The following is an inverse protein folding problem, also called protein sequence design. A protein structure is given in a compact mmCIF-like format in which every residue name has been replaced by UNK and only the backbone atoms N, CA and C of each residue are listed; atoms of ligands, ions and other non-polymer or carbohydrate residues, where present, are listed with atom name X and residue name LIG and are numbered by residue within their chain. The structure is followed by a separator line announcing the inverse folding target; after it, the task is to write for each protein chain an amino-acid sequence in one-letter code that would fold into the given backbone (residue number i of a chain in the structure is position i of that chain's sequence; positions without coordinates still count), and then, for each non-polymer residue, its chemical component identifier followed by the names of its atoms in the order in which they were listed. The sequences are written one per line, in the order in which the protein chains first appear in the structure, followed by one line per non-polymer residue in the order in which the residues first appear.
data_IF_337668304265
#
_entry.id   IF_337668304265
#
_cell.length_a   1.000
_cell.length_b   1.000
_cell.length_c   1.000
_cell.angle_alpha   90.00
_cell.angle_beta   90.00
_cell.angle_gamma   90.00
#
_symmetry.space_group_name_H-M   'P 1'
#
loop_
_entity.id
_entity.type
_entity.pdbx_description
1 polymer ?
#
# COMPACT_ATOMS: atom_id res chain seq x y z
N UNK A 1 -2.93 31.27 25.36
CA UNK A 1 -3.90 30.56 23.89
C UNK A 1 -3.71 29.35 24.74
N UNK A 2 -4.83 28.80 25.43
CA UNK A 2 -4.90 26.96 25.55
C UNK A 2 -4.38 26.69 24.40
N UNK A 3 -3.67 25.72 24.45
CA UNK A 3 -3.35 24.65 23.50
C UNK A 3 -4.03 23.73 23.30
N UNK A 4 -5.44 23.57 22.29
CA UNK A 4 -6.25 22.70 22.23
C UNK A 4 -5.40 21.25 22.28
N UNK A 5 -6.10 20.83 23.18
CA UNK A 5 -5.68 19.03 22.85
C UNK A 5 -5.75 18.36 21.71
N UNK A 6 -4.47 18.08 21.18
CA UNK A 6 -4.43 17.24 20.31
C UNK A 6 -5.00 15.90 20.43
N UNK A 7 -5.06 14.97 21.75
CA UNK A 7 -6.01 14.17 21.73
C UNK A 7 -7.15 13.83 21.72
N UNK A 8 -8.14 15.14 22.34
CA UNK A 8 -9.21 15.11 21.50
C UNK A 8 -9.60 15.10 20.62
N UNK A 9 -10.63 14.10 20.19
CA UNK A 9 -11.03 13.58 18.82
C UNK A 9 -11.84 14.89 17.82
N UNK A 10 -12.58 16.00 18.86
CA UNK A 10 -13.15 17.06 18.59
C UNK A 10 -12.23 18.66 18.18
N UNK A 11 -10.59 17.94 18.60
CA UNK A 11 -9.94 19.10 17.65
C UNK A 11 -9.17 18.93 16.69
N UNK A 12 -9.61 17.46 16.21
CA UNK A 12 -9.26 17.05 14.92
C UNK A 12 -9.72 17.79 13.79
N UNK A 13 -9.27 17.02 12.44
CA UNK A 13 -10.25 17.62 11.46
C UNK A 13 -10.02 16.24 11.00
N UNK A 14 -11.47 16.03 9.29
CA UNK A 14 -11.84 15.43 8.99
C UNK A 14 -10.54 15.52 7.90
N UNK A 15 -10.13 14.16 7.39
CA UNK A 15 -9.47 13.73 6.44
C UNK A 15 -10.68 13.32 4.98
N UNK A 16 -10.86 13.88 4.02
CA UNK A 16 -11.84 13.41 3.13
C UNK A 16 -11.73 11.89 2.40
N UNK A 17 -12.90 10.96 2.74
CA UNK A 17 -12.74 9.56 2.03
C UNK A 17 -14.38 9.44 2.30
N UNK A 18 -14.79 8.59 1.29
CA UNK A 18 -16.11 7.70 1.31
C UNK A 18 -16.31 7.40 2.42
N UNK A 19 -17.30 6.23 2.24
CA UNK A 19 -17.37 5.26 3.53
C UNK A 19 -16.73 4.86 4.06
N UNK A 20 -15.65 4.00 3.94
CA UNK A 20 -14.93 2.78 3.98
C UNK A 20 -13.91 4.04 4.43
N UNK A 21 -12.89 3.62 5.21
CA UNK A 21 -11.72 4.68 5.29
C UNK A 21 -9.94 4.05 6.19
N UNK A 22 -9.38 3.36 5.29
CA UNK A 22 -8.57 2.75 6.08
C UNK A 22 -7.25 2.97 5.88
N UNK A 23 -6.07 3.04 6.86
CA UNK A 23 -4.38 2.86 6.54
C UNK A 23 -4.31 4.53 5.93
N UNK A 24 -4.49 5.98 6.57
CA UNK A 24 -3.80 7.20 6.61
C UNK A 24 -2.56 7.26 7.09
N UNK A 25 -1.42 7.46 5.50
CA UNK A 25 -0.28 7.95 6.03
C UNK A 25 0.21 9.02 5.17
N UNK A 26 1.07 9.97 5.98
CA UNK A 26 1.06 11.20 5.49
C UNK A 26 2.20 11.18 4.82
N UNK A 27 2.86 12.49 4.21
CA UNK A 27 4.63 12.84 3.96
C UNK A 27 4.28 14.43 3.94
N UNK A 28 5.47 14.96 4.52
CA UNK A 28 5.37 16.43 3.97
C UNK A 28 6.18 16.41 2.91
N UNK A 29 5.99 17.01 1.76
CA UNK A 29 6.17 17.72 0.62
C UNK A 29 7.20 18.98 0.43
N UNK A 30 7.92 19.29 -0.22
CA UNK A 30 9.16 19.92 -0.38
C UNK A 30 8.73 21.62 -0.37
N UNK A 31 7.31 21.59 -0.96
CA UNK A 31 6.59 22.54 -0.90
C UNK A 31 5.88 23.21 0.59
N UNK A 32 6.15 22.35 1.61
CA UNK A 32 5.53 22.92 3.10
C UNK A 32 4.00 21.94 3.40
N UNK A 33 3.05 21.42 2.33
CA UNK A 33 2.02 20.41 2.47
C UNK A 33 2.23 19.42 2.91
N UNK A 34 1.14 18.43 3.66
CA UNK A 34 1.25 17.72 4.45
C UNK A 34 0.25 16.94 2.77
N UNK A 35 0.85 15.58 2.51
CA UNK A 35 0.22 14.91 1.43
C UNK A 35 -0.23 13.86 2.24
N UNK A 36 -1.78 13.44 2.06
CA UNK A 36 -2.48 12.05 3.04
C UNK A 36 -2.51 11.06 2.30
N UNK A 37 -2.37 9.78 1.81
CA UNK A 37 -3.14 9.20 1.18
C UNK A 37 -3.96 7.85 2.03
N UNK A 38 -4.76 7.50 1.29
CA UNK A 38 -5.75 6.42 2.04
C UNK A 38 -6.57 5.60 1.26
N UNK A 39 -6.81 4.73 1.27
CA UNK A 39 -7.58 3.59 0.87
C UNK A 39 -9.01 3.74 1.17
N UNK A 40 -9.93 3.94 0.49
CA UNK A 40 -11.53 4.27 0.73
C UNK A 40 -12.10 3.83 -0.41
N UNK A 41 -13.70 4.27 -0.39
CA UNK A 41 -14.66 2.86 -0.83
C UNK A 41 -16.17 2.72 -0.50
N UNK A 42 -16.70 2.51 -0.89
CA UNK A 42 -17.89 1.57 -0.51
C UNK A 42 -17.78 0.33 0.66
N UNK A 43 -18.95 -0.19 1.32
CA UNK A 43 -18.63 -0.99 2.45
C UNK A 43 -17.90 -1.50 3.46
N UNK A 44 -17.57 -2.20 3.64
CA UNK A 44 -16.35 -2.78 4.84
C UNK A 44 -14.91 -3.05 3.36
N UNK A 45 -13.95 -3.40 4.97
CA UNK A 45 -12.72 -3.83 4.36
C UNK A 45 -12.78 -5.23 3.71
N UNK A 46 -11.85 -4.41 2.11
CA UNK A 46 -11.98 -6.01 0.95
C UNK A 46 -13.23 -5.85 0.07
N UNK A 47 -14.11 -4.91 0.23
CA UNK A 47 -15.08 -5.06 -0.32
C UNK A 47 -14.65 -4.67 -1.69
N UNK A 48 -15.59 -4.88 -3.05
CA UNK A 48 -15.06 -4.42 -4.35
C UNK A 48 -15.47 -2.64 -4.38
N UNK A 49 -14.99 -2.54 -5.33
CA UNK A 49 -14.50 -0.62 -5.46
C UNK A 49 -14.11 -0.18 -4.86
N UNK A 50 -13.16 -0.66 -4.09
CA UNK A 50 -11.99 0.34 -3.19
C UNK A 50 -11.02 0.75 -3.83
N UNK A 51 -10.66 2.30 -4.18
CA UNK A 51 -9.34 2.75 -4.34
C UNK A 51 -8.42 3.84 -3.66
N UNK A 52 -7.23 3.69 -3.91
CA UNK A 52 -6.26 4.78 -3.07
C UNK A 52 -6.76 6.34 -3.62
N UNK A 53 -6.69 6.73 -2.92
CA UNK A 53 -6.95 8.41 -2.92
C UNK A 53 -6.04 9.22 -2.09
N UNK A 54 -5.30 10.51 -2.86
CA UNK A 54 -4.75 11.16 -1.82
C UNK A 54 -5.48 12.70 -1.44
N UNK A 55 -5.06 13.29 -0.21
CA UNK A 55 -5.19 14.79 0.17
C UNK A 55 -4.25 15.48 0.56
N UNK A 56 -4.07 16.75 0.53
CA UNK A 56 -3.54 17.67 0.72
C UNK A 56 -3.94 18.75 1.30
N UNK A 57 -2.94 19.13 2.58
CA UNK A 57 -3.14 20.18 3.38
C UNK A 57 -2.03 21.05 3.54
N UNK A 58 -2.04 22.63 3.40
CA UNK A 58 -1.07 23.63 3.65
C UNK A 58 -1.32 24.16 5.06
N UNK A 59 -1.87 23.65 5.84
CA UNK A 59 -2.44 24.48 6.97
C UNK A 59 -1.52 23.51 8.22
N UNK A 60 -1.39 22.43 8.44
CA UNK A 60 -0.73 21.23 8.83
C UNK A 60 -1.71 20.15 9.23
N UNK A 61 -2.83 20.20 8.84
CA UNK A 61 -3.84 18.97 8.70
C UNK A 61 -5.12 19.66 9.66
N UNK A 62 -5.32 21.18 9.50
CA UNK A 62 -6.37 21.68 9.61
C UNK A 62 -7.30 21.94 8.92
N UNK A 63 -7.25 21.58 7.17
CA UNK A 63 -7.82 21.60 6.41
C UNK A 63 -7.34 20.40 5.27
N UNK A 64 -7.94 19.98 4.75
CA UNK A 64 -7.60 18.76 3.46
C UNK A 64 -8.45 19.47 2.33
N UNK A 65 -7.63 19.29 0.72
CA UNK A 65 -8.08 19.41 -0.78
C UNK A 65 -9.43 18.49 -0.35
N UNK A 66 -10.30 18.25 -2.00
CA UNK A 66 -10.76 17.22 -2.63
C UNK A 66 -9.68 16.12 -2.93
N UNK A 67 -10.25 14.73 -2.75
CA UNK A 67 -9.23 13.71 -2.63
C UNK A 67 -9.06 13.39 -4.53
N UNK A 68 -7.80 13.42 -4.68
CA UNK A 68 -7.07 13.20 -5.70
C UNK A 68 -6.92 11.02 -6.21
N UNK A 69 -7.99 10.62 -7.10
CA UNK A 69 -7.46 9.28 -7.03
C UNK A 69 -6.23 8.97 -7.54
N UNK A 70 -5.47 8.08 -7.55
CA UNK A 70 -4.35 7.54 -8.02
C UNK A 70 -4.38 6.80 -9.26
N UNK A 71 -5.28 6.07 -9.17
CA UNK A 71 -5.63 5.08 -10.59
C UNK A 71 -7.03 6.41 -11.05
N UNK A 72 -7.07 5.74 -12.43
CA UNK A 72 -8.33 5.88 -12.87
C UNK A 72 -9.63 5.64 -12.61
N UNK A 73 -10.78 6.41 -12.97
CA UNK A 73 -12.27 6.12 -12.23
C UNK A 73 -12.39 4.56 -12.86
N UNK A 74 -13.03 3.48 -11.97
CA UNK A 74 -13.52 2.43 -12.74
C UNK A 74 -12.37 1.28 -13.15
N UNK A 75 -11.19 1.46 -12.91
CA UNK A 75 -9.64 0.34 -12.30
C UNK A 75 -10.42 -0.05 -11.81
N UNK A 76 -9.67 -1.76 -11.72
CA UNK A 76 -9.93 -2.84 -10.45
C UNK A 76 -9.29 -2.26 -9.10
N UNK A 77 -10.00 -3.09 -8.27
CA UNK A 77 -9.33 -2.19 -6.54
C UNK A 77 -8.01 -2.24 -6.54
N UNK A 78 -7.41 -1.50 -5.47
CA UNK A 78 -6.16 -0.98 -5.02
C UNK A 78 -6.38 -0.75 -4.18
N UNK A 79 -5.59 -0.95 -2.71
CA UNK A 79 -5.48 -0.63 -1.67
C UNK A 79 -4.14 -1.01 -0.68
N UNK A 80 -4.05 -0.69 0.17
CA UNK A 80 -3.07 -0.88 1.24
C UNK A 80 -1.94 0.02 0.97
N UNK A 81 -1.96 1.78 0.43
CA UNK A 81 -1.28 2.88 0.04
C UNK A 81 -0.05 3.01 0.90
N UNK A 82 1.01 3.40 1.11
CA UNK A 82 1.98 3.90 1.86
C UNK A 82 2.57 4.85 0.52
N UNK A 83 2.95 5.90 1.59
CA UNK A 83 4.30 7.00 0.49
C UNK A 83 5.75 6.92 1.05
N UNK A 84 6.31 7.67 0.05
CA UNK A 84 7.89 7.70 0.59
C UNK A 84 8.44 8.98 -0.43
N UNK A 85 8.80 9.89 -0.05
CA UNK A 85 9.05 10.97 -0.49
C UNK A 85 10.84 10.78 -0.76
N UNK A 86 11.11 11.19 -1.83
CA UNK A 86 12.84 11.02 -2.04
C UNK A 86 13.54 12.19 -1.72
N UNK A 87 14.42 11.94 -1.83
CA UNK A 87 15.72 13.46 -1.76
C UNK A 87 15.36 14.32 -2.74
N UNK A 88 14.87 14.23 -4.21
CA UNK A 88 15.00 15.09 -5.18
C UNK A 88 13.26 15.48 -5.09
N UNK A 89 12.22 15.20 -3.95
CA UNK A 89 11.05 15.63 -3.77
C UNK A 89 10.44 14.99 -4.63
N UNK A 90 10.44 13.99 -5.42
CA UNK A 90 9.29 12.80 -6.03
C UNK A 90 8.67 12.23 -4.81
N UNK A 91 7.35 11.98 -4.99
CA UNK A 91 6.52 11.04 -3.81
C UNK A 91 6.47 9.82 -4.26
N UNK A 92 6.94 8.75 -4.30
CA UNK A 92 6.37 7.64 -4.42
C UNK A 92 5.18 6.69 -3.71
N UNK A 93 4.01 6.62 -4.32
CA UNK A 93 3.11 5.54 -3.75
C UNK A 93 3.05 3.98 -4.22
N UNK A 94 3.26 3.17 -2.88
CA UNK A 94 3.00 1.83 -3.46
C UNK A 94 1.50 1.65 -2.79
N UNK A 95 0.78 0.54 -3.78
CA UNK A 95 -0.11 -0.24 -3.26
C UNK A 95 -0.46 -1.27 -3.81
N UNK A 96 -1.34 -2.16 -3.08
CA UNK A 96 -1.96 -3.69 -4.07
C UNK A 96 -3.10 -2.74 -4.79
N UNK A 97 -2.69 -3.69 -5.92
CA UNK A 97 -3.77 -3.71 -7.08
C UNK A 97 -4.18 -5.13 -7.78
N UNK A 98 -5.78 -5.28 -7.41
CA UNK A 98 -6.09 -6.83 -8.33
C UNK A 98 -6.23 -6.93 -9.72
N UNK A 99 -4.41 -6.84 -9.80
CA UNK A 99 -4.60 -6.81 -11.30
C UNK A 99 -5.18 -7.60 -11.64
N UNK A 100 -5.79 -9.41 -11.48
CA UNK A 100 -6.27 -10.31 -11.93
C UNK A 100 -7.27 -9.89 -12.19
N UNK A 101 -7.95 -9.20 -11.17
CA UNK A 101 -9.54 -9.09 -11.27
C UNK A 101 -9.82 -10.40 -10.46
N UNK A 102 -9.38 -10.76 -9.64
CA UNK A 102 -10.10 -12.00 -8.66
C UNK A 102 -11.17 -11.53 -8.19
N UNK A 103 -12.32 -12.15 -8.01
CA UNK A 103 -13.83 -11.69 -7.02
C UNK A 103 -13.85 -12.39 -6.38
N UNK A 104 -13.63 -13.82 -6.23
CA UNK A 104 -13.48 -14.99 -5.32
C UNK A 104 -12.21 -15.75 -5.12
N UNK A 105 -12.11 -15.93 -3.57
CA UNK A 105 -10.86 -17.26 -3.45
C UNK A 105 -11.40 -18.21 -2.27
N UNK A 106 -11.06 -19.35 -2.69
CA UNK A 106 -10.91 -20.22 -1.90
C UNK A 106 -10.41 -20.23 -0.56
N UNK A 107 -10.97 -20.92 0.66
CA UNK A 107 -9.96 -21.23 2.16
C UNK A 107 -9.02 -22.30 1.58
N UNK A 108 -8.32 -21.90 2.66
CA UNK A 108 -6.85 -23.30 2.44
C UNK A 108 -7.24 -24.43 2.55
N UNK A 109 -8.95 -24.71 3.36
CA UNK A 109 -8.89 -26.22 3.52
C UNK A 109 -10.20 -26.35 2.59
N UNK A 110 -10.40 -25.44 1.30
CA UNK A 110 -11.24 -25.25 -0.03
C UNK A 110 -12.60 -26.28 0.55
N UNK A 111 -12.78 -25.86 1.70
CA UNK A 111 -14.62 -25.71 2.10
C UNK A 111 -15.39 -24.47 1.91
N UNK A 112 -15.04 -22.96 1.80
CA UNK A 112 -15.39 -22.03 2.02
C UNK A 112 -14.90 -21.09 0.80
N UNK A 113 -15.24 -19.83 0.72
CA UNK A 113 -14.72 -19.36 -0.12
C UNK A 113 -14.85 -17.76 0.75
N UNK A 114 -14.10 -16.47 -0.07
CA UNK A 114 -13.66 -15.55 0.77
C UNK A 114 -14.06 -14.01 -1.25
N UNK A 115 -15.34 -12.92 -0.82
CA UNK A 115 -14.93 -12.17 -1.11
C UNK A 115 -14.13 -11.20 -1.34
N UNK A 116 -13.00 -10.98 -0.46
CA UNK A 116 -12.33 -9.82 -0.42
C UNK A 116 -11.33 -9.71 -1.35
N UNK A 117 -11.27 -8.80 -2.05
CA UNK A 117 -10.04 -8.49 -3.21
C UNK A 117 -8.90 -7.87 -2.95
N UNK A 118 -8.82 -6.89 -1.48
CA UNK A 118 -7.94 -5.42 -1.11
C UNK A 118 -6.50 -6.18 -1.04
N UNK A 119 -6.32 -8.03 -1.27
CA UNK A 119 -4.88 -8.42 -0.26
C UNK A 119 -4.76 -9.12 -1.85
N UNK A 120 -4.96 -8.77 -3.30
CA UNK A 120 -4.18 -9.47 -4.14
C UNK A 120 -3.87 -8.79 -5.37
N UNK A 121 -3.28 -10.05 -6.01
CA UNK A 121 -3.09 -9.33 -7.46
C UNK A 121 -1.43 -8.82 -7.73
N UNK A 122 -0.59 -7.62 -7.68
CA UNK A 122 0.16 -7.00 -7.73
C UNK A 122 0.76 -6.23 -7.02
N UNK A 123 2.22 -6.11 -6.29
CA UNK A 123 2.64 -4.32 -5.71
C UNK A 123 3.10 -3.46 -6.67
N UNK A 124 2.54 -2.58 -6.70
CA UNK A 124 2.80 -1.48 -7.36
C UNK A 124 2.99 0.03 -7.11
N UNK A 125 3.68 0.80 -8.39
CA UNK A 125 3.87 2.01 -7.30
C UNK A 125 3.54 2.85 -8.65
N UNK A 126 3.30 4.01 -8.17
CA UNK A 126 2.85 5.14 -9.11
C UNK A 126 4.12 6.36 -8.31
N UNK A 127 4.08 7.91 -9.24
CA UNK A 127 5.04 8.57 -8.63
C UNK A 127 4.27 9.85 -8.57
N UNK A 128 4.61 11.25 -8.42
CA UNK A 128 4.26 12.27 -8.42
C UNK A 128 5.46 13.31 -7.91
N UNK A 129 5.68 14.75 -9.10
CA UNK A 129 6.31 15.18 -9.36
C UNK A 129 6.31 16.53 -8.94
N UNK A 130 4.85 16.83 -8.48
CA UNK A 130 4.21 18.09 -8.39
C UNK A 130 3.67 18.12 -6.60
N UNK A 131 4.56 17.20 -6.12
CA UNK A 131 3.84 17.54 -4.86
C UNK A 131 2.76 16.73 -4.21
N UNK A 132 2.05 15.54 -4.99
CA UNK A 132 1.04 14.67 -5.06
C UNK A 132 -0.05 15.61 -5.63
N UNK A 133 -0.13 16.62 -6.71
CA UNK A 133 -1.00 16.91 -6.93
C UNK A 133 -1.92 16.11 -8.07
N UNK A 134 -1.03 15.31 -9.15
CA UNK A 134 -1.21 14.55 -9.64
C UNK A 134 -0.27 12.88 -9.58
N UNK A 135 -0.63 11.82 -10.64
CA UNK A 135 0.08 10.81 -10.18
C UNK A 135 0.50 10.72 -11.63
N UNK A 136 1.55 9.52 -11.64
CA UNK A 136 2.14 9.27 -13.37
C UNK A 136 1.33 8.91 -13.67
N UNK A 137 0.92 8.58 -15.10
CA UNK A 137 0.01 8.37 -16.01
C UNK A 137 0.18 6.57 -16.08
N UNK A 138 1.42 6.21 -15.92
CA UNK A 138 2.27 4.96 -15.70
C UNK A 138 2.42 4.51 -14.75
N UNK A 139 2.40 3.17 -14.21
CA UNK A 139 2.21 2.44 -13.10
C UNK A 139 3.32 1.45 -12.96
N UNK A 140 3.94 0.93 -12.12
CA UNK A 140 5.02 0.12 -12.39
C UNK A 140 4.84 -0.78 -11.28
N UNK A 141 4.87 -2.49 -11.75
CA UNK A 141 5.05 -3.52 -10.78
C UNK A 141 6.07 -3.31 -10.20
N UNK A 142 6.50 -4.30 -9.38
CA UNK A 142 7.35 -4.38 -7.83
C UNK A 142 7.49 -6.02 -7.92
N UNK A 143 8.18 -6.53 -8.91
CA UNK A 143 8.98 -7.90 -8.85
C UNK A 143 9.56 -8.27 -7.28
N UNK A 144 8.75 -9.39 -6.71
CA UNK A 144 9.10 -10.32 -5.22
C UNK A 144 9.26 -11.69 -5.59
N UNK A 145 10.35 -11.68 -5.19
CA UNK A 145 10.24 -13.29 -4.62
C UNK A 145 9.31 -14.15 -4.25
N UNK A 146 8.99 -15.46 -4.23
CA UNK A 146 7.75 -15.97 -3.74
C UNK A 146 8.46 -16.52 -2.61
N UNK A 147 7.55 -16.73 -1.16
CA UNK A 147 7.91 -17.43 -0.15
C UNK A 147 7.78 -19.13 -0.61
N UNK A 148 7.81 -20.07 0.55
CA UNK A 148 7.31 -21.36 0.66
C UNK A 148 5.32 -21.29 1.37
N UNK A 149 5.30 -20.39 1.67
CA UNK A 149 3.44 -19.34 1.67
C UNK A 149 3.37 -18.81 0.63
N UNK A 150 3.77 -18.51 -0.32
CA UNK A 150 3.11 -18.09 -1.62
C UNK A 150 2.87 -19.55 -2.33
N UNK A 151 4.12 -20.50 -2.28
CA UNK A 151 3.91 -21.52 -3.20
C UNK A 151 3.26 -22.68 -3.45
N UNK A 152 3.04 -22.56 -1.19
CA UNK A 152 2.27 -23.87 -0.90
C UNK A 152 0.91 -23.44 -0.89
N UNK A 153 0.06 -22.07 -0.79
CA UNK A 153 -1.30 -21.99 -1.11
C UNK A 153 -2.34 -22.39 -2.25
N UNK A 154 -3.22 -22.41 -2.15
CA UNK A 154 -4.28 -23.45 -2.74
C UNK A 154 -3.96 -23.26 -4.58
N UNK A 155 -3.69 -21.85 -5.12
CA UNK A 155 -2.93 -21.84 -6.07
C UNK A 155 -2.04 -21.98 -6.34
N UNK A 156 -1.24 -22.27 -5.70
CA UNK A 156 0.43 -23.15 -6.36
C UNK A 156 1.27 -21.49 -6.71
N UNK A 157 0.71 -20.42 -5.55
CA UNK A 157 1.50 -19.62 -6.42
C UNK A 157 1.16 -17.99 -7.18
N UNK A 158 -0.05 -19.08 -7.92
CA UNK A 158 -0.16 -18.17 -9.52
C UNK A 158 -1.60 -16.70 -8.85
N UNK A 159 -1.93 -16.95 -7.79
CA UNK A 159 -2.42 -16.22 -6.55
C UNK A 159 -1.83 -15.92 -5.50
N UNK A 160 -1.23 -14.82 -5.38
CA UNK A 160 -0.47 -14.15 -4.12
C UNK A 160 -1.54 -12.89 -3.31
N UNK A 161 -1.59 -13.62 -2.06
CA UNK A 161 -1.79 -13.37 -0.74
C UNK A 161 -1.31 -12.10 -0.48
N UNK A 162 -0.95 -11.06 -0.09
CA UNK A 162 -0.34 -10.34 1.08
C UNK A 162 -1.14 -8.41 1.15
N UNK A 163 -0.46 -7.64 2.03
CA UNK A 163 -0.67 -6.37 2.19
C UNK A 163 0.58 -5.60 2.54
N UNK A 164 0.20 -4.44 2.47
CA UNK A 164 1.54 -3.61 3.06
C UNK A 164 0.63 -2.66 4.21
N UNK A 165 1.31 -3.04 5.06
CA UNK A 165 0.54 -2.17 6.09
C UNK A 165 1.98 -1.54 7.03
N UNK A 166 2.86 -1.67 6.52
CA UNK A 166 4.43 -0.74 6.88
C UNK A 166 4.74 0.49 6.50
N UNK A 167 4.98 1.40 7.34
CA UNK A 167 5.68 2.77 6.57
C UNK A 167 6.97 2.44 5.46
N UNK A 168 6.94 2.91 4.47
CA UNK A 168 7.99 2.82 3.33
C UNK A 168 8.79 4.34 3.93
N UNK A 169 10.14 3.57 4.21
CA UNK A 169 11.19 4.26 4.05
C UNK A 169 12.57 4.14 3.73
N UNK A 170 12.95 5.34 3.78
CA UNK A 170 15.05 5.22 3.00
C UNK A 170 15.92 5.26 4.10
N UNK A 171 17.12 4.10 3.92
CA UNK A 171 18.12 3.97 4.55
C UNK A 171 19.39 4.31 3.37
N UNK A 172 20.20 5.09 3.68
CA UNK A 172 21.27 5.38 2.95
C UNK A 172 21.16 5.61 1.17
N UNK A 173 19.72 6.29 1.15
CA UNK A 173 19.62 6.51 -0.17
C UNK A 173 19.05 5.35 -1.17
N UNK A 174 18.36 4.10 -0.25
CA UNK A 174 17.86 3.01 -0.69
C UNK A 174 16.46 2.95 -0.33
N UNK A 175 16.02 2.74 -0.54
CA UNK A 175 14.35 2.49 -0.59
C UNK A 175 13.51 1.03 -0.11
N UNK A 176 13.19 1.17 1.24
CA UNK A 176 12.83 -0.15 1.80
C UNK A 176 11.07 0.14 1.95
N UNK A 177 10.61 -0.89 1.33
CA UNK A 177 9.05 -1.10 1.35
C UNK A 177 8.77 -2.52 2.21
N UNK A 178 8.02 -2.56 3.10
CA UNK A 178 7.18 -3.77 3.97
C UNK A 178 6.65 -4.66 3.45
N UNK A 179 6.17 -5.89 3.00
CA UNK A 179 5.16 -6.73 3.05
C UNK A 179 4.59 -7.58 4.14
N UNK A 180 3.55 -7.69 4.42
CA UNK A 180 3.17 -8.98 5.00
C UNK A 180 2.67 -10.03 3.93
N UNK A 181 2.75 -11.50 3.41
CA UNK A 181 2.79 -12.32 2.97
C UNK A 181 1.47 -13.60 3.26
N UNK A 182 0.97 -13.90 2.70
CA UNK A 182 -0.14 -14.68 3.48
C UNK A 182 -0.13 -15.82 2.54
N UNK A 183 -0.20 -17.05 3.26
CA UNK A 183 -0.05 -18.12 2.37
C UNK A 183 -1.42 -18.83 2.37
N UNK A 184 -2.35 -18.85 3.21
CA UNK A 184 -3.39 -19.48 3.47
C UNK A 184 -4.94 -18.22 3.91
N UNK A 185 -5.89 -18.25 2.82
CA UNK A 185 -6.65 -17.14 3.62
C UNK A 185 -8.01 -18.27 4.30
N UNK A 186 -8.35 -18.09 5.40
CA UNK A 186 -9.36 -18.73 6.66
C UNK A 186 -9.06 -17.75 8.06
N UNK A 187 -9.40 -19.22 8.80
CA UNK A 187 -9.54 -19.20 9.85
C UNK A 187 -7.87 -19.08 10.37
N UNK A 188 -7.44 -17.98 11.35
CA UNK A 188 -6.07 -18.15 11.90
C UNK A 188 -5.03 -18.10 10.86
N UNK A 189 -5.44 -17.19 9.47
CA UNK A 189 -4.44 -17.00 8.37
C UNK A 189 -3.34 -15.52 9.39
N UNK A 190 -3.91 -14.66 9.76
CA UNK A 190 -2.75 -14.09 10.22
C UNK A 190 -1.71 -14.72 11.58
N UNK A 191 -2.44 -15.79 11.80
CA UNK A 191 -1.06 -16.29 12.79
C UNK A 191 -0.27 -16.91 11.82
N UNK A 192 -0.57 -17.02 10.66
CA UNK A 192 0.56 -17.86 9.54
C UNK A 192 1.23 -16.94 8.71
N UNK A 193 0.82 -15.28 8.55
CA UNK A 193 1.86 -14.93 8.14
C UNK A 193 3.28 -14.14 7.39
N UNK A 194 3.43 -13.91 7.23
CA UNK A 194 5.51 -13.86 6.96
C UNK A 194 5.61 -12.59 6.47
N UNK A 195 6.81 -12.22 7.34
CA UNK A 195 6.66 -10.57 7.01
C UNK A 195 7.79 -10.49 5.98
N UNK A 196 8.15 -9.45 5.04
CA UNK A 196 9.21 -9.33 4.13
C UNK A 196 9.53 -8.31 3.77
N UNK A 197 10.67 -7.32 3.22
CA UNK A 197 10.80 -6.15 3.07
C UNK A 197 11.41 -6.11 1.72
N UNK A 198 10.76 -5.01 0.27
CA UNK A 198 11.46 -4.91 -0.41
C UNK A 198 12.39 -3.34 -0.55
N UNK A 199 13.58 -3.92 -1.26
CA UNK A 199 14.64 -3.09 -0.96
C UNK A 199 15.25 -2.63 -2.35
N UNK A 200 15.01 -1.47 -2.84
CA UNK A 200 15.78 -0.96 -3.98
C UNK A 200 16.55 0.33 -3.74
N UNK A 201 18.23 -0.11 -3.93
CA UNK A 201 19.14 0.90 -3.94
C UNK A 201 19.19 1.78 -5.13
N UNK A 202 18.43 1.59 -6.23
CA UNK A 202 18.62 2.88 -7.30
C UNK A 202 17.15 3.05 -7.50
N UNK A 203 15.80 3.02 -6.58
CA UNK A 203 14.46 3.97 -6.89
C UNK A 203 15.07 5.55 -7.12
N UNK A 204 15.96 5.88 -6.50
CA UNK A 204 15.44 7.44 -6.58
C UNK A 204 16.64 7.96 -7.54
N UNK A 205 17.57 6.86 -7.80
CA UNK A 205 18.69 7.80 -8.99
C UNK A 205 18.10 6.94 -10.52
N UNK A 206 17.59 5.58 -10.59
CA UNK A 206 17.16 5.45 -11.69
C UNK A 206 16.34 6.65 -12.91
N UNK A 207 17.11 6.57 -13.58
CA UNK A 207 16.17 7.47 -14.70
C UNK A 207 14.91 7.35 -15.66
N UNK A 208 14.59 6.06 -15.96
CA UNK A 208 13.10 5.38 -15.47
C UNK A 208 13.11 4.41 -14.69
N UNK A 209 11.91 4.48 -13.87
CA UNK A 209 11.37 4.40 -12.71
C UNK A 209 11.27 2.38 -12.77
N UNK A 210 11.06 2.09 -14.11
CA UNK A 210 10.46 0.53 -14.55
C UNK A 210 12.28 0.27 -14.35
N UNK A 211 13.18 0.26 -14.44
CA UNK A 211 14.43 -0.08 -13.88
C UNK A 211 15.04 0.03 -12.95
N UNK A 212 14.37 0.32 -12.28
CA UNK A 212 14.78 0.48 -10.41
C UNK A 212 14.42 -1.49 -10.31
N UNK A 213 15.83 -1.20 -9.80
CA UNK A 213 15.79 -2.72 -8.98
C UNK A 213 15.40 -3.71 -7.91
N UNK A 214 14.85 -4.40 -8.12
CA UNK A 214 13.87 -4.95 -5.79
C UNK A 214 14.76 -6.25 -5.82
N UNK A 215 14.95 -6.09 -4.51
CA UNK A 215 15.67 -7.41 -3.99
C UNK A 215 14.44 -7.58 -2.85
N UNK A 216 13.97 -8.97 -2.50
CA UNK A 216 13.48 -9.22 -1.80
C UNK A 216 14.10 -9.81 -0.37
N UNK A 217 13.81 -9.30 1.08
CA UNK A 217 14.80 -9.65 1.99
C UNK A 217 13.50 -10.60 2.53
N UNK A 218 14.01 -11.53 4.09
CA UNK A 218 15.05 -11.88 4.15
C UNK A 218 15.27 -12.79 2.71
N UNK A 219 16.99 -12.95 2.66
CA UNK A 219 17.18 -14.05 1.67
C UNK A 219 16.27 -15.41 2.05
N UNK A 220 16.01 -16.09 0.68
CA UNK A 220 15.67 -17.96 1.18
C UNK A 220 14.33 -17.84 1.10
N UNK A 221 13.65 -18.90 1.46
CA UNK A 221 12.26 -19.42 1.13
C UNK A 221 11.29 -19.32 2.20
N UNK A 222 11.36 -18.28 3.38
CA UNK A 222 10.76 -17.98 3.95
C UNK A 222 10.76 -16.31 4.46
N UNK A 223 10.07 -15.83 5.10
CA UNK A 223 9.55 -14.53 5.86
C UNK A 223 10.26 -14.61 7.19
N UNK A 224 10.06 -13.41 7.55
CA UNK A 224 9.98 -13.42 8.92
C UNK A 224 9.10 -13.66 9.98
N UNK A 225 9.18 -13.82 10.77
CA UNK A 225 7.44 -15.05 11.66
C UNK A 225 8.12 -14.20 13.03
N UNK A 226 6.97 -13.81 13.65
CA UNK A 226 7.03 -14.23 15.23
C UNK A 226 7.64 -15.68 15.85
N UNK A 227 8.10 -15.50 16.69
CA UNK A 227 8.78 -16.97 17.63
C UNK A 227 7.36 -17.69 17.94
N UNK A 228 7.35 -18.79 18.05
CA UNK A 228 6.17 -19.71 18.57
C UNK A 228 6.05 -19.12 20.14
#
# INVERSE_FOLDING_TARGET
MSRSDWRLLENGSRIPAENYADQPYVVKTDDGAWLCCVTTGMGSEGAQGQHVSTCRSTDCGRTWSEPVSVEAPGDVENSYAVMLKAPSGRVFIFYNRNSDNVREISTHDRRGTFTRVDCLGSFVFKYSDDHGRSWSRERYEIPFRLFDCDRNNVYGGRIRFFWNVGRAFSLDGTALVSLIRVGEMGEGFYQRSEGSLLKSPDLFTADDPAEAHWITLPEGDAGLRTPP
#
